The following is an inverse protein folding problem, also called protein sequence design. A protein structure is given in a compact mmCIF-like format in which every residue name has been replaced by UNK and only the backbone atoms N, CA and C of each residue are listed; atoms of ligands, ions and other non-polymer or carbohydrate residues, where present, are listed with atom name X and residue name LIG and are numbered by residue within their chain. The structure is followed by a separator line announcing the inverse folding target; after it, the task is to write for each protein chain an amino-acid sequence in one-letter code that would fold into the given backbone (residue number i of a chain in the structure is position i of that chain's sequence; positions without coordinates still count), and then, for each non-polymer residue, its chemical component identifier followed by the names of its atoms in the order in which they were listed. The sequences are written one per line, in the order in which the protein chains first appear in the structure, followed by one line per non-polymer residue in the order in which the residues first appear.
data_IF_152341116060
#
_entry.id   IF_152341116060
#
_cell.length_a   1.000
_cell.length_b   1.000
_cell.length_c   1.000
_cell.angle_alpha   90.00
_cell.angle_beta   90.00
_cell.angle_gamma   90.00
#
_symmetry.space_group_name_H-M   'P 1'
#
loop_
_entity.id
_entity.type
_entity.pdbx_description
1 polymer ?
#
# COMPACT_ATOMS: atom_id res chain seq x y z
N UNK A 1 -33.25 -23.88 -7.02
CA UNK A 1 -33.38 -22.71 -6.19
C UNK A 1 -33.24 -23.38 -4.75
N UNK A 2 -34.62 -24.37 -4.29
CA UNK A 2 -33.95 -25.21 -3.06
C UNK A 2 -32.81 -25.39 -3.60
N UNK A 3 -32.90 -26.70 -4.25
CA UNK A 3 -31.61 -27.45 -4.76
C UNK A 3 -30.26 -26.61 -4.88
N UNK A 4 -29.99 -25.67 -5.52
CA UNK A 4 -28.76 -24.70 -5.20
C UNK A 4 -28.40 -24.10 -3.66
N UNK A 5 -29.30 -23.76 -3.08
CA UNK A 5 -28.87 -23.35 -1.93
C UNK A 5 -28.63 -24.55 -0.90
N UNK A 6 -28.82 -25.86 -0.74
CA UNK A 6 -28.35 -26.48 -0.20
C UNK A 6 -27.08 -27.22 -0.86
N UNK A 7 -26.78 -26.88 -1.81
CA UNK A 7 -25.50 -27.01 -2.49
C UNK A 7 -24.56 -26.67 -2.28
N UNK A 8 -24.86 -24.94 -2.23
CA UNK A 8 -23.82 -23.73 -2.21
C UNK A 8 -23.58 -24.03 -0.06
N UNK A 9 -24.59 -24.49 0.65
CA UNK A 9 -24.28 -24.30 2.06
C UNK A 9 -23.41 -26.23 2.38
N UNK A 10 -23.94 -26.88 1.57
CA UNK A 10 -22.80 -27.70 1.76
C UNK A 10 -21.21 -27.17 1.29
N UNK A 11 -21.04 -26.83 0.42
CA UNK A 11 -20.15 -26.20 -0.33
C UNK A 11 -19.21 -25.47 1.09
N UNK A 12 -19.89 -24.49 1.36
CA UNK A 12 -19.40 -23.37 2.39
C UNK A 12 -18.81 -24.15 4.00
N UNK A 13 -19.69 -25.50 4.01
CA UNK A 13 -19.42 -26.62 5.39
C UNK A 13 -17.92 -27.14 4.93
N UNK A 14 -17.75 -27.24 3.77
CA UNK A 14 -16.61 -28.03 3.16
C UNK A 14 -15.18 -27.09 3.19
N UNK A 15 -15.60 -25.93 2.55
CA UNK A 15 -14.01 -25.03 2.87
C UNK A 15 -14.31 -24.30 4.02
N UNK A 16 -14.76 -24.81 5.17
CA UNK A 16 -14.90 -24.26 6.36
C UNK A 16 -14.12 -25.83 7.15
N UNK A 17 -14.32 -26.56 7.05
CA UNK A 17 -13.87 -28.10 7.21
C UNK A 17 -12.36 -27.83 6.77
N UNK A 18 -12.32 -27.73 5.52
CA UNK A 18 -10.58 -27.67 4.98
C UNK A 18 -9.94 -26.44 5.65
N UNK A 19 -10.00 -25.41 5.67
CA UNK A 19 -10.07 -24.12 6.18
C UNK A 19 -9.31 -24.51 7.97
N UNK A 20 -10.28 -25.40 8.63
CA UNK A 20 -9.58 -25.63 9.72
C UNK A 20 -8.46 -26.79 9.77
N UNK A 21 -8.73 -27.97 8.39
CA UNK A 21 -7.39 -28.79 8.49
C UNK A 21 -6.37 -28.33 8.27
N UNK A 22 -5.95 -27.37 7.17
CA UNK A 22 -5.14 -26.37 7.17
C UNK A 22 -4.64 -25.47 7.96
N UNK A 23 -5.47 -25.12 9.07
CA UNK A 23 -4.71 -24.21 10.31
C UNK A 23 -4.32 -25.00 11.05
N UNK A 24 -4.91 -26.25 11.26
CA UNK A 24 -4.08 -27.32 12.18
C UNK A 24 -3.00 -28.41 11.44
N UNK A 25 -2.57 -28.34 10.17
CA UNK A 25 -1.52 -28.80 9.57
C UNK A 25 -0.49 -27.66 9.82
N UNK A 26 -0.94 -26.15 9.42
CA UNK A 26 0.09 -25.69 9.70
C UNK A 26 0.57 -25.38 10.99
N UNK A 27 -0.12 -25.33 12.07
CA UNK A 27 0.22 -25.52 13.69
C UNK A 27 1.59 -26.39 14.22
N UNK A 28 1.23 -27.95 13.61
CA UNK A 28 1.98 -28.92 13.35
C UNK A 28 3.33 -28.86 13.11
N UNK A 29 3.60 -27.61 11.92
CA UNK A 29 4.53 -27.83 10.99
C UNK A 29 5.80 -26.42 11.91
N UNK A 30 4.96 -25.58 12.48
CA UNK A 30 5.65 -24.19 13.17
C UNK A 30 6.44 -25.28 14.30
N UNK A 31 7.57 -25.02 13.81
CA UNK A 31 8.76 -25.28 14.88
C UNK A 31 9.43 -24.17 16.34
N UNK A 32 8.83 -22.78 15.24
CA UNK A 32 9.01 -21.20 16.36
C UNK A 32 8.18 -20.48 16.20
N UNK A 33 7.83 -19.35 17.07
CA UNK A 33 7.10 -18.13 16.85
C UNK A 33 8.26 -17.12 16.96
N UNK A 34 7.91 -15.77 16.26
CA UNK A 34 9.11 -14.46 16.14
C UNK A 34 9.54 -14.58 17.48
N UNK A 35 8.71 -14.67 18.27
CA UNK A 35 9.22 -13.67 20.17
C UNK A 35 10.59 -14.82 19.91
N UNK A 36 10.00 -16.05 20.10
CA UNK A 36 11.51 -16.84 20.07
C UNK A 36 12.65 -16.66 18.82
N UNK A 37 12.39 -16.73 17.65
CA UNK A 37 13.22 -16.17 17.03
C UNK A 37 14.48 -15.00 16.88
N UNK A 38 13.28 -13.81 17.54
CA UNK A 38 13.75 -12.57 18.22
C UNK A 38 14.56 -12.29 19.28
N UNK A 39 14.58 -13.44 20.17
CA UNK A 39 14.58 -13.52 21.50
C UNK A 39 16.01 -12.63 21.98
N UNK A 40 16.90 -13.01 20.79
CA UNK A 40 18.40 -13.14 21.25
C UNK A 40 18.81 -11.08 20.65
N UNK A 41 17.62 -10.83 20.16
CA UNK A 41 17.82 -9.47 19.40
C UNK A 41 17.64 -8.08 20.38
N UNK A 42 17.88 -7.13 20.58
CA UNK A 42 17.66 -6.13 21.36
C UNK A 42 16.21 -5.25 21.23
N UNK A 43 15.47 -5.14 21.85
CA UNK A 43 14.52 -4.48 21.53
C UNK A 43 15.31 -2.57 20.94
N UNK A 44 13.72 -2.32 19.72
CA UNK A 44 14.04 -0.74 19.54
C UNK A 44 13.91 0.13 20.83
N UNK A 45 14.77 0.45 21.04
CA UNK A 45 14.46 1.77 22.06
C UNK A 45 13.53 2.67 21.52
N UNK A 46 12.84 3.75 22.20
CA UNK A 46 11.83 4.56 22.12
C UNK A 46 12.10 5.54 20.45
N UNK A 47 11.22 5.57 19.95
CA UNK A 47 11.71 6.33 18.34
C UNK A 47 11.09 7.42 18.77
N UNK A 48 11.66 8.85 18.47
CA UNK A 48 11.77 10.07 18.88
C UNK A 48 11.83 10.85 17.04
N UNK A 49 11.25 10.90 16.78
CA UNK A 49 11.27 11.45 14.95
C UNK A 49 11.11 13.27 15.18
N UNK A 50 11.51 14.06 15.22
CA UNK A 50 10.95 15.43 14.60
C UNK A 50 10.14 15.92 13.47
N UNK A 51 9.03 16.51 13.40
CA UNK A 51 8.88 17.40 12.22
C UNK A 51 9.91 18.13 11.69
N UNK A 52 10.63 17.93 10.56
CA UNK A 52 11.57 18.96 10.20
C UNK A 52 11.09 20.05 8.71
N UNK A 53 9.96 19.29 8.36
CA UNK A 53 9.62 20.32 7.21
C UNK A 53 8.17 20.07 7.22
N UNK A 54 7.31 21.26 7.05
CA UNK A 54 5.82 21.12 6.58
C UNK A 54 5.37 21.70 5.24
N UNK A 55 5.46 20.46 4.17
CA UNK A 55 4.79 21.09 2.82
C UNK A 55 3.35 21.58 2.60
N UNK A 56 3.85 22.93 2.51
CA UNK A 56 2.24 23.77 2.02
C UNK A 56 1.65 23.95 0.96
N UNK A 57 0.65 23.50 0.25
CA UNK A 57 0.92 24.06 -0.97
C UNK A 57 -0.60 23.72 -1.57
N UNK A 58 -1.43 21.96 -1.31
CA UNK A 58 -2.42 21.27 -1.59
C UNK A 58 -3.58 22.37 -0.40
N UNK A 59 -4.82 22.66 -0.92
CA UNK A 59 -5.93 23.43 -0.45
C UNK A 59 -7.27 22.18 0.15
N UNK A 60 -6.73 20.94 -0.28
CA UNK A 60 -7.90 19.91 -0.10
C UNK A 60 -6.98 18.85 0.76
N UNK A 61 -7.99 17.73 0.94
CA UNK A 61 -7.34 16.50 1.66
C UNK A 61 -6.25 16.20 0.63
N UNK A 62 -5.39 15.58 0.98
CA UNK A 62 -4.11 14.45 0.45
C UNK A 62 -4.54 13.23 1.01
N UNK A 63 -4.60 12.57 -0.68
CA UNK A 63 -5.21 10.92 -0.49
C UNK A 63 -3.93 10.16 -0.60
N UNK A 64 -2.66 10.30 -1.69
CA UNK A 64 -1.65 9.80 -1.69
C UNK A 64 -0.62 10.44 -2.44
N UNK A 65 0.69 9.92 -1.81
CA UNK A 65 1.81 10.26 -2.18
C UNK A 65 2.61 9.26 -2.43
N UNK A 66 4.38 9.57 -3.52
CA UNK A 66 4.90 8.28 -3.79
C UNK A 66 6.46 9.55 -3.70
N UNK A 67 7.27 8.71 -3.18
CA UNK A 67 8.50 8.96 -3.27
C UNK A 67 9.47 8.48 -4.98
N UNK A 68 10.06 9.57 -5.50
CA UNK A 68 11.01 9.24 -6.29
C UNK A 68 12.24 8.46 -5.94
N UNK A 69 12.67 7.84 -6.73
CA UNK A 69 14.10 6.99 -6.92
C UNK A 69 15.08 7.77 -6.41
N UNK A 70 14.69 9.16 -6.86
CA UNK A 70 16.21 9.56 -6.55
C UNK A 70 16.12 10.41 -5.17
N UNK A 71 14.86 9.79 -4.06
CA UNK A 71 14.76 10.21 -2.58
C UNK A 71 14.76 11.63 -2.18
N UNK A 72 15.18 12.37 -3.14
CA UNK A 72 15.05 14.08 -3.10
C UNK A 72 12.94 14.19 -3.68
N UNK A 73 12.72 14.37 -4.65
CA UNK A 73 11.48 14.45 -5.47
C UNK A 73 10.63 13.57 -4.70
N UNK A 74 9.06 14.40 -4.30
CA UNK A 74 8.15 13.27 -4.04
C UNK A 74 6.99 14.20 -4.86
N UNK A 75 5.88 12.82 -5.12
CA UNK A 75 4.69 13.64 -5.80
C UNK A 75 3.67 12.75 -4.73
N UNK A 76 2.44 14.22 -4.88
CA UNK A 76 1.25 14.00 -3.72
C UNK A 76 -0.05 14.37 -4.56
N UNK A 77 -1.08 13.57 -3.94
CA UNK A 77 -2.15 14.07 -4.69
C UNK A 77 -3.30 14.34 -3.72
N UNK A 78 -3.81 15.47 -4.26
CA UNK A 78 -5.41 15.94 -3.17
C UNK A 78 -6.61 16.02 -3.87
N UNK A 79 -7.35 15.80 -3.60
CA UNK A 79 -8.78 16.69 -3.57
C UNK A 79 -8.84 17.87 -4.13
N UNK A 80 -7.55 18.68 -4.13
CA UNK A 80 -7.99 19.92 -4.81
C UNK A 80 -7.73 20.03 -6.55
N UNK A 81 -8.16 18.72 -7.13
CA UNK A 81 -7.50 18.30 -8.56
C UNK A 81 -6.07 18.76 -8.68
N UNK A 82 -5.37 18.44 -7.64
CA UNK A 82 -3.81 18.41 -8.71
C UNK A 82 -3.27 17.59 -7.89
N UNK A 83 -2.08 17.11 -8.80
CA UNK A 83 -1.09 16.52 -8.36
C UNK A 83 0.03 17.59 -8.15
N UNK A 84 1.32 17.24 -6.84
CA UNK A 84 1.94 18.61 -7.01
C UNK A 84 3.76 17.41 -6.89
N UNK A 85 4.63 17.85 -7.51
CA UNK A 85 5.88 17.38 -7.18
C UNK A 85 6.44 18.59 -6.42
N UNK A 86 7.37 18.07 -5.52
CA UNK A 86 8.33 18.41 -4.63
C UNK A 86 9.71 18.26 -4.58
N UNK A 87 10.01 19.13 -4.30
CA UNK A 87 11.61 18.85 -3.44
C UNK A 87 11.88 18.90 -1.99
N UNK A 88 11.73 17.87 -1.88
CA UNK A 88 12.02 17.50 -0.01
C UNK A 88 13.62 18.41 0.46
N UNK A 89 13.90 18.49 0.42
CA UNK A 89 15.17 19.08 0.84
C UNK A 89 15.41 20.39 0.95
N UNK A 90 14.17 21.29 -0.11
CA UNK A 90 13.94 22.64 -0.06
C UNK A 90 12.75 23.11 0.37
N UNK A 91 11.68 22.14 0.49
CA UNK A 91 10.34 22.12 0.63
C UNK A 91 9.51 22.77 -0.58
N UNK A 92 10.31 23.29 -1.86
CA UNK A 92 9.86 23.71 -2.57
C UNK A 92 8.63 22.98 -3.29
N UNK A 93 7.63 23.47 -4.15
CA UNK A 93 6.93 23.08 -5.05
C UNK A 93 7.99 22.89 -6.70
N UNK A 94 8.02 21.96 -6.92
CA UNK A 94 8.98 21.71 -8.38
C UNK A 94 7.70 21.89 -9.60
N UNK A 95 6.58 20.93 -9.47
CA UNK A 95 5.40 20.75 -10.80
C UNK A 95 4.24 21.31 -10.08
N UNK A 96 3.43 21.52 -10.75
CA UNK A 96 2.13 21.42 -10.50
C UNK A 96 1.43 20.53 -11.49
N UNK A 97 0.70 19.60 -11.67
CA UNK A 97 -0.26 19.16 -12.86
C UNK A 97 -1.60 19.10 -12.42
N UNK A 98 -2.32 19.98 -13.47
CA UNK A 98 -4.19 19.77 -12.77
C UNK A 98 -4.76 18.51 -13.22
N UNK A 99 -5.59 18.02 -12.68
CA UNK A 99 -6.41 16.81 -12.54
C UNK A 99 -7.48 16.74 -13.42
N UNK A 100 -7.63 16.25 -14.30
CA UNK A 100 -9.01 15.99 -15.03
C UNK A 100 -10.44 16.05 -14.04
N UNK A 101 -10.05 14.63 -12.83
CA UNK A 101 -10.95 14.55 -11.67
C UNK A 101 -9.98 15.16 -10.30
N UNK A 102 -11.28 15.44 -9.89
CA UNK A 102 -10.60 16.25 -8.19
C UNK A 102 -10.27 14.61 -7.29
N UNK A 103 -11.24 13.92 -7.90
CA UNK A 103 -11.02 12.65 -7.06
C UNK A 103 -10.03 11.49 -7.38
N UNK A 104 -8.94 11.49 -6.51
CA UNK A 104 -7.61 11.37 -7.18
C UNK A 104 -7.62 10.15 -5.40
N UNK A 105 -7.55 9.08 -6.04
CA UNK A 105 -6.98 8.28 -5.01
C UNK A 105 -5.54 7.69 -4.58
N UNK A 106 -4.78 7.28 -5.90
CA UNK A 106 -3.08 7.10 -5.69
C UNK A 106 -2.57 8.32 -6.85
N UNK A 107 -1.47 7.70 -6.72
CA UNK A 107 -0.22 8.63 -6.70
C UNK A 107 1.11 7.61 -7.04
N UNK A 108 1.27 7.79 -8.61
CA UNK A 108 2.96 6.93 -8.71
C UNK A 108 3.96 7.68 -9.37
N UNK A 109 4.92 7.58 -8.86
CA UNK A 109 6.49 7.90 -9.75
C UNK A 109 7.08 6.86 -10.42
N UNK A 110 7.02 7.04 -11.90
CA UNK A 110 8.19 6.27 -12.70
C UNK A 110 9.88 6.06 -12.34
N UNK A 111 10.32 4.57 -12.26
CA UNK A 111 11.43 4.46 -11.55
C UNK A 111 12.37 5.93 -12.81
N UNK A 112 12.44 6.39 -13.74
CA UNK A 112 13.20 7.18 -14.58
C UNK A 112 13.00 8.78 -13.51
N UNK A 113 11.69 9.17 -13.05
CA UNK A 113 11.46 10.03 -12.41
C UNK A 113 11.10 11.42 -13.50
N UNK A 114 10.72 10.49 -14.86
CA UNK A 114 9.90 11.45 -15.99
C UNK A 114 8.45 11.46 -16.05
N UNK A 115 7.95 10.37 -15.70
CA UNK A 115 6.60 10.01 -15.65
C UNK A 115 5.85 10.01 -13.83
N UNK A 116 4.62 10.33 -13.95
CA UNK A 116 3.90 10.06 -12.61
C UNK A 116 2.39 9.78 -13.32
N UNK A 117 1.90 8.68 -12.49
CA UNK A 117 0.32 8.15 -13.13
C UNK A 117 -0.66 8.66 -11.92
N UNK A 118 -1.86 8.98 -11.98
CA UNK A 118 -2.70 9.30 -11.47
C UNK A 118 -4.25 8.19 -11.52
N UNK A 119 -4.73 7.59 -10.54
CA UNK A 119 -6.29 7.40 -10.93
C UNK A 119 -6.94 7.74 -9.51
N UNK A 120 -7.98 7.64 -9.75
CA UNK A 120 -9.27 7.61 -8.84
C UNK A 120 -10.88 7.21 -8.90
N UNK A 121 -12.13 8.15 -8.81
CA UNK A 121 -13.13 7.51 -8.78
C UNK A 121 -13.90 7.68 -10.43
N UNK A 122 -12.39 8.21 -10.83
CA UNK A 122 -12.97 8.33 -12.73
C UNK A 122 -12.86 7.25 -13.56
N UNK A 123 -12.61 5.77 -12.41
CA UNK A 123 -12.05 4.71 -13.05
C UNK A 123 -10.57 4.74 -13.76
N UNK A 124 -10.03 5.67 -14.42
CA UNK A 124 -8.91 5.89 -15.41
C UNK A 124 -7.49 5.80 -14.85
N UNK A 125 -6.52 5.36 -15.49
CA UNK A 125 -5.11 5.81 -14.76
C UNK A 125 -4.55 6.91 -16.13
N UNK A 126 -4.20 7.97 -15.21
CA UNK A 126 -4.07 8.56 -15.95
C UNK A 126 -2.37 9.17 -15.99
N UNK A 127 -1.24 8.76 -16.94
CA UNK A 127 -0.02 8.97 -16.94
C UNK A 127 0.32 10.10 -17.54
N UNK A 128 1.31 11.16 -16.49
CA UNK A 128 1.75 12.78 -17.19
C UNK A 128 3.12 12.54 -17.80
N UNK A 129 3.75 13.08 -18.99
CA UNK A 129 5.29 13.59 -18.60
C UNK A 129 5.38 14.92 -17.98
N UNK A 130 6.22 14.50 -16.51
CA UNK A 130 6.68 15.95 -15.96
C UNK A 130 7.81 16.37 -16.32
N UNK A 131 8.73 16.22 -17.06
CA UNK A 131 9.73 16.87 -17.93
C UNK A 131 9.41 17.62 -18.48
N UNK A 132 8.64 17.51 -19.17
CA UNK A 132 8.10 18.47 -20.30
C UNK A 132 7.97 20.06 -19.84
N UNK A 133 8.16 21.56 -20.37
CA UNK A 133 8.08 22.76 -20.03
C UNK A 133 6.86 22.67 -19.67
N UNK A 134 5.69 22.05 -19.65
CA UNK A 134 4.42 21.54 -19.33
C UNK A 134 3.82 20.46 -19.36
N UNK A 135 3.61 20.11 -17.63
CA UNK A 135 3.19 18.87 -17.82
C UNK A 135 1.92 17.88 -18.63
N UNK A 136 2.04 17.21 -19.95
CA UNK A 136 1.00 16.57 -20.33
C UNK A 136 0.79 14.84 -19.91
N UNK A 137 -0.26 15.03 -20.66
CA UNK A 137 -1.04 13.73 -20.13
C UNK A 137 -0.25 13.06 -21.50
N UNK A 138 0.39 11.76 -20.98
CA UNK A 138 0.65 10.30 -21.82
C UNK A 138 -0.04 9.46 -22.37
N UNK A 139 -0.95 9.39 -21.63
CA UNK A 139 -1.88 8.34 -21.94
C UNK A 139 -2.79 7.96 -20.88
N UNK A 140 -3.95 7.51 -21.17
CA UNK A 140 -5.33 7.56 -20.64
C UNK A 140 -5.79 5.84 -20.44
N UNK A 141 -5.48 5.19 -19.05
CA UNK A 141 -5.70 3.63 -19.23
C UNK A 141 -7.44 3.63 -18.50
N UNK A 142 -8.36 3.06 -19.71
CA UNK A 142 -9.86 3.62 -19.54
C UNK A 142 -10.80 2.13 -19.03
N UNK A 143 -10.01 0.74 -18.78
CA UNK A 143 -10.68 -0.37 -19.25
C UNK A 143 -11.16 -1.10 -18.16
N UNK A 144 -11.27 -0.32 -16.67
CA UNK A 144 -11.35 -0.46 -15.05
C UNK A 144 -12.96 -0.06 -14.92
N UNK A 145 -14.08 -1.11 -14.54
CA UNK A 145 -15.01 -0.50 -14.32
C UNK A 145 -15.73 0.16 -12.82
N UNK A 146 -14.88 0.09 -11.92
CA UNK A 146 -15.00 0.55 -10.92
C UNK A 146 -13.50 1.50 -10.72
N UNK A 147 -13.59 2.31 -9.67
CA UNK A 147 -12.56 3.38 -9.17
C UNK A 147 -11.14 2.93 -8.88
N UNK A 148 -10.12 3.37 -9.11
CA UNK A 148 -8.51 3.09 -9.63
C UNK A 148 -8.15 3.65 -7.89
N UNK A 149 -8.01 2.88 -7.09
CA UNK A 149 -7.61 2.58 -5.84
C UNK A 149 -6.22 2.56 -5.62
N UNK A 150 -4.95 2.24 -6.07
CA UNK A 150 -4.02 2.15 -6.30
C UNK A 150 -3.08 1.92 -7.26
N UNK A 151 -1.92 2.51 -7.80
CA UNK A 151 -1.55 2.28 -9.11
C UNK A 151 0.29 2.27 -8.78
N UNK A 152 0.96 1.20 -9.62
CA UNK A 152 2.42 1.57 -9.68
C UNK A 152 2.66 1.15 -10.77
N UNK A 153 4.19 1.89 -10.84
CA UNK A 153 5.32 1.66 -12.33
C UNK A 153 5.79 0.25 -12.01
N UNK A 154 5.82 -0.36 -12.61
CA UNK A 154 7.26 -1.98 -12.92
C UNK A 154 8.43 -1.51 -13.62
N UNK A 155 8.24 -0.36 -14.98
CA UNK A 155 9.02 0.47 -15.67
C UNK A 155 8.20 1.58 -15.95
N UNK A 156 9.11 2.18 -17.51
CA UNK A 156 8.68 3.51 -18.03
C UNK A 156 8.04 3.40 -18.51
N UNK A 157 7.66 1.87 -19.09
CA UNK A 157 6.63 1.28 -20.29
C UNK A 157 5.78 0.19 -19.70
N UNK A 158 5.41 -0.17 -18.35
CA UNK A 158 4.87 -0.63 -17.92
C UNK A 158 4.18 -0.83 -16.48
N UNK A 159 2.79 -0.34 -16.24
CA UNK A 159 2.14 0.00 -14.96
C UNK A 159 1.50 -1.13 -14.46
N UNK A 160 0.90 -1.27 -12.82
CA UNK A 160 -0.10 -2.02 -12.48
C UNK A 160 -1.00 -0.95 -12.12
N UNK A 161 -2.10 -1.57 -11.97
CA UNK A 161 -3.17 -0.60 -11.05
C UNK A 161 -3.90 -1.64 -10.51
N UNK A 162 -4.59 -0.98 -9.04
CA UNK A 162 -5.81 -2.26 -8.69
C UNK A 162 -6.84 -1.15 -8.33
N UNK A 163 -7.97 -1.72 -8.51
CA UNK A 163 -9.82 -1.09 -8.79
C UNK A 163 -10.58 -1.79 -8.07
N UNK A 164 -11.42 -0.53 -7.33
CA UNK A 164 -12.64 -1.11 -7.12
C UNK A 164 -14.07 -2.73 -8.11
N UNK A 165 -13.59 -2.63 -8.93
CA UNK A 165 -13.94 -4.08 -9.79
C UNK A 165 -13.40 -5.25 -9.62
N UNK A 166 -12.87 -5.00 -8.47
CA UNK A 166 -12.38 -6.26 -8.18
C UNK A 166 -10.73 -6.95 -8.40
N UNK A 167 -10.72 -6.17 -9.90
CA UNK A 167 -9.25 -6.51 -10.10
C UNK A 167 -8.33 -5.63 -10.46
N UNK A 168 -7.00 -6.54 -10.67
CA UNK A 168 -6.09 -5.60 -11.04
C UNK A 168 -5.55 -6.12 -12.20
N UNK A 169 -4.32 -4.78 -12.98
CA UNK A 169 -4.61 -4.95 -14.58
C UNK A 169 -3.17 -4.57 -14.71
N UNK A 170 -2.38 -4.86 -15.63
CA UNK A 170 -0.82 -4.93 -15.88
C UNK A 170 -1.73 -4.40 -17.68
N UNK A 171 -0.65 -2.92 -17.70
CA UNK A 171 -0.44 -2.47 -18.75
C UNK A 171 0.45 -2.33 -19.30
N UNK A 172 0.60 -1.89 -20.96
CA UNK A 172 1.46 -1.38 -21.80
C UNK A 172 1.61 0.25 -22.02
N UNK A 173 2.17 1.12 -21.54
CA UNK A 173 2.25 2.00 -21.86
C UNK A 173 2.55 2.87 -23.36
N UNK A 174 2.87 2.20 -24.30
CA UNK A 174 3.53 2.39 -25.47
C UNK A 174 2.35 2.04 -26.20
N UNK A 175 1.58 0.77 -25.78
CA UNK A 175 0.48 0.89 -26.84
C UNK A 175 -1.33 1.00 -26.07
N UNK A 176 -1.14 1.52 -25.01
CA UNK A 176 -2.41 1.95 -24.19
C UNK A 176 -3.19 0.38 -23.77
N UNK A 177 -2.62 -0.61 -23.40
CA UNK A 177 -3.38 -1.89 -23.68
C UNK A 177 -3.26 -2.37 -22.33
N UNK A 178 -4.39 -3.29 -21.96
CA UNK A 178 -4.08 -4.11 -21.06
C UNK A 178 -3.66 -5.53 -21.34
N UNK A 179 -2.02 -5.73 -20.90
CA UNK A 179 -1.17 -6.91 -21.04
C UNK A 179 -2.04 -8.23 -20.04
N UNK A 180 -2.29 -8.01 -19.07
CA UNK A 180 -2.85 -8.93 -18.34
C UNK A 180 -3.42 -8.51 -17.05
N UNK A 181 -4.75 -9.04 -17.07
CA UNK A 181 -6.11 -8.91 -16.10
C UNK A 181 -5.88 -9.76 -14.80
N UNK A 182 -5.81 -9.82 -13.52
CA UNK A 182 -5.72 -10.66 -12.38
C UNK A 182 -7.12 -10.30 -11.75
N UNK A 183 -8.28 -11.52 -11.56
CA UNK A 183 -8.89 -11.57 -11.50
C UNK A 183 -8.63 -12.88 -10.35
N UNK A 184 -9.51 -12.40 -8.94
CA UNK A 184 -9.65 -13.62 -8.17
C UNK A 184 -10.02 -13.19 -6.75
N UNK A 185 -10.07 -11.87 -6.37
CA UNK A 185 -10.86 -10.90 -5.45
C UNK A 185 -11.84 -10.89 -5.07
N UNK A 186 -13.11 -11.68 -4.31
CA UNK A 186 -14.58 -10.97 -4.44
C UNK A 186 -14.72 -9.34 -3.35
N UNK A 187 -13.58 -8.95 -3.32
CA UNK A 187 -14.34 -7.48 -3.17
C UNK A 187 -13.06 -6.54 -3.11
N UNK A 188 -13.11 -4.85 -3.80
CA UNK A 188 -12.85 -4.33 -4.08
C UNK A 188 -11.16 -4.05 -3.69
N UNK A 189 -10.25 -3.94 -4.59
CA UNK A 189 -8.82 -4.12 -4.59
C UNK A 189 -8.35 -2.99 -4.12
N UNK A 190 -8.09 -2.42 -2.59
CA UNK A 190 -7.62 -1.02 -2.22
C UNK A 190 -6.57 -0.80 -2.40
N UNK A 191 -5.76 -1.61 -2.69
CA UNK A 191 -4.21 -1.58 -2.42
C UNK A 191 -2.98 -2.60 -3.09
N UNK A 192 -1.75 -2.07 -3.79
CA UNK A 192 -0.81 -3.39 -4.26
C UNK A 192 0.47 -2.77 -3.96
N UNK A 193 1.54 -3.64 -3.87
CA UNK A 193 2.92 -3.39 -3.74
C UNK A 193 3.61 -4.50 -4.35
N UNK A 194 4.76 -3.53 -5.41
CA UNK A 194 5.52 -4.48 -6.03
C UNK A 194 6.62 -5.02 -5.26
N UNK A 195 6.86 -6.66 -5.40
CA UNK A 195 8.28 -7.32 -5.10
C UNK A 195 9.45 -6.34 -5.47
N UNK A 196 10.35 -6.71 -4.78
CA UNK A 196 11.99 -5.81 -4.91
C UNK A 196 12.19 -6.56 -5.97
N UNK A 197 12.10 -7.54 -6.56
CA UNK A 197 12.75 -8.09 -7.66
C UNK A 197 11.10 -8.25 -8.77
N UNK A 198 10.93 -7.32 -9.22
CA UNK A 198 9.54 -7.15 -9.95
C UNK A 198 9.18 -8.30 -10.86
N UNK A 199 9.27 -9.44 -10.06
CA UNK A 199 8.10 -10.80 -10.51
C UNK A 199 7.34 -10.58 -10.00
N UNK A 200 6.19 -10.48 -8.82
CA UNK A 200 5.26 -10.73 -8.07
C UNK A 200 4.96 -9.26 -7.46
N UNK A 201 3.67 -9.20 -7.13
CA UNK A 201 3.14 -8.00 -6.49
C UNK A 201 2.17 -8.96 -5.73
N UNK A 202 1.70 -7.95 -4.66
CA UNK A 202 0.77 -8.55 -3.87
C UNK A 202 -0.31 -7.26 -3.78
N UNK A 203 -1.51 -7.71 -3.26
CA UNK A 203 -2.41 -6.84 -3.16
C UNK A 203 -3.75 -7.34 -2.09
N UNK A 204 -3.83 -6.07 -1.38
CA UNK A 204 -5.10 -6.00 -0.71
C UNK A 204 -6.68 -5.47 -0.88
N UNK A 205 -7.44 -6.47 -0.46
CA UNK A 205 -9.10 -6.11 -0.79
C UNK A 205 -10.14 -5.79 0.22
N UNK A 206 -10.69 -5.47 0.02
CA UNK A 206 -12.24 -5.79 0.86
C UNK A 206 -13.18 -7.00 1.21
N UNK A 207 -12.35 -7.83 0.59
CA UNK A 207 -12.74 -9.46 1.31
C UNK A 207 -11.63 -9.59 1.98
N UNK A 208 -10.95 -8.86 2.87
CA UNK A 208 -9.75 -9.13 3.93
C UNK A 208 -8.85 -10.37 3.98
N UNK A 209 -8.30 -10.54 2.63
CA UNK A 209 -7.60 -11.56 2.02
C UNK A 209 -6.60 -10.48 1.13
N UNK A 210 -5.25 -11.06 1.20
CA UNK A 210 -4.04 -10.33 0.41
C UNK A 210 -3.50 -11.58 -0.16
N UNK A 211 -3.45 -10.93 -1.71
CA UNK A 211 -3.09 -12.13 -2.79
C UNK A 211 -2.06 -11.94 -3.17
N UNK A 212 -0.94 -12.47 -3.21
CA UNK A 212 0.49 -12.72 -4.16
C UNK A 212 0.15 -13.11 -5.18
N UNK A 213 0.90 -12.62 -6.21
CA UNK A 213 0.29 -12.81 -7.88
C UNK A 213 1.74 -13.01 -8.42
N UNK A 214 1.41 -13.81 -9.47
CA UNK A 214 2.88 -13.95 -10.81
C UNK A 214 2.26 -12.69 -11.85
N UNK A 215 3.60 -11.94 -12.13
CA UNK A 215 3.04 -10.56 -12.86
C UNK A 215 3.06 -11.90 -13.69
N UNK A 216 4.19 -12.77 -14.95
CA UNK A 216 4.33 -13.11 -15.52
C UNK A 216 3.18 -14.27 -16.28
N UNK A 217 2.85 -15.37 -15.17
CA UNK A 217 2.14 -16.34 -15.57
C UNK A 217 0.65 -15.26 -15.13
N UNK A 218 0.03 -14.58 -14.69
CA UNK A 218 -1.12 -14.11 -14.47
C UNK A 218 -2.13 -14.44 -13.10
N UNK A 219 -1.27 -15.52 -12.64
CA UNK A 219 -1.70 -16.42 -11.65
C UNK A 219 -1.79 -15.90 -10.30
N UNK A 220 -2.75 -16.14 -9.45
CA UNK A 220 -2.82 -16.13 -8.39
C UNK A 220 -1.73 -17.13 -7.33
N UNK A 221 -0.84 -17.25 -6.95
CA UNK A 221 0.27 -18.06 -6.18
C UNK A 221 -0.11 -18.44 -4.31
N UNK A 222 -0.13 -17.24 -3.74
CA UNK A 222 -0.70 -17.79 -2.55
C UNK A 222 -2.16 -16.52 -2.04
N UNK A 223 -2.54 -16.94 -0.87
CA UNK A 223 -3.89 -16.15 -0.83
C UNK A 223 -3.84 -15.93 1.16
N UNK A 224 -3.45 -14.39 1.40
CA UNK A 224 -3.34 -14.96 3.00
C UNK A 224 -4.13 -14.34 3.72
N UNK A 225 -4.81 -14.67 4.64
CA UNK A 225 -6.09 -14.62 5.76
C UNK A 225 -5.49 -14.51 6.94
N UNK A 226 -6.79 -13.88 7.45
CA UNK A 226 -6.13 -13.20 8.83
C UNK A 226 -6.68 -12.13 9.56
N UNK A 227 -7.07 -11.13 8.54
CA UNK A 227 -7.44 -9.74 8.76
C UNK A 227 -9.15 -9.69 8.76
N UNK A 228 -9.93 -9.26 9.45
CA UNK A 228 -11.59 -9.51 9.94
C UNK A 228 -12.30 -8.08 8.91
N UNK A 229 -11.46 -7.08 8.47
CA UNK A 229 -12.24 -6.18 7.74
C UNK A 229 -10.91 -5.88 6.69
N UNK A 230 -11.13 -4.93 5.88
CA UNK A 230 -10.82 -4.27 5.01
C UNK A 230 -8.90 -4.13 4.83
N UNK A 231 -8.46 -4.40 3.75
CA UNK A 231 -6.82 -4.10 3.57
C UNK A 231 -6.77 -2.88 2.89
N UNK A 232 -6.51 -1.63 3.67
CA UNK A 232 -6.31 -1.06 3.09
C UNK A 232 -4.96 -0.38 2.90
N UNK A 233 -3.97 -1.09 3.22
CA UNK A 233 -2.34 -0.27 2.62
C UNK A 233 -1.69 -1.82 2.75
N UNK A 234 -0.72 -2.44 2.17
CA UNK A 234 -0.17 -3.32 2.01
C UNK A 234 1.64 -3.18 1.29
N UNK A 235 2.98 -3.06 1.71
CA UNK A 235 3.85 -2.89 1.74
C UNK A 235 4.72 -4.45 2.13
N UNK A 236 5.79 -4.61 0.65
CA UNK A 236 6.95 -5.44 1.04
C UNK A 236 7.65 -5.40 1.29
N UNK A 237 8.79 -6.34 2.65
CA UNK A 237 9.50 -6.26 2.95
C UNK A 237 11.17 -6.18 2.12
N UNK A 238 11.78 -5.33 2.70
CA UNK A 238 13.60 -5.33 1.78
C UNK A 238 13.75 -6.67 0.96
N UNK A 239 13.65 -7.64 1.86
CA UNK A 239 14.00 -9.01 1.48
C UNK A 239 13.17 -9.59 0.49
N UNK A 240 11.79 -9.12 0.19
CA UNK A 240 11.35 -9.60 -0.75
C UNK A 240 10.57 -10.77 -0.51
N UNK A 241 10.54 -11.33 0.66
CA UNK A 241 10.03 -12.73 1.20
C UNK A 241 9.21 -12.51 2.27
N UNK A 242 8.61 -11.23 2.48
CA UNK A 242 7.70 -10.85 4.27
C UNK A 242 7.22 -9.58 3.24
N UNK A 243 5.73 -9.43 3.47
CA UNK A 243 5.04 -8.35 3.91
C UNK A 243 4.29 -7.99 4.75
N UNK A 244 3.87 -6.70 5.10
CA UNK A 244 3.01 -6.20 5.69
C UNK A 244 1.73 -5.17 5.14
N UNK A 245 0.66 -5.89 5.91
CA UNK A 245 -0.57 -5.15 5.97
C UNK A 245 -1.05 -4.91 6.61
N UNK A 246 -1.87 -3.94 6.46
CA UNK A 246 -2.59 -2.72 7.20
C UNK A 246 -4.45 -2.71 6.99
N UNK A 247 -4.93 -2.90 8.11
CA UNK A 247 -6.39 -2.88 7.95
C UNK A 247 -7.40 -1.70 8.59
N UNK A 248 -8.73 -1.76 8.28
CA UNK A 248 -9.35 -1.55 9.13
C UNK A 248 -9.87 -1.84 10.71
N UNK A 249 -9.34 -3.45 10.42
CA UNK A 249 -9.23 -4.20 11.80
C UNK A 249 -8.46 -3.75 13.20
N UNK A 250 -7.76 -2.56 12.49
CA UNK A 250 -6.87 -1.39 13.42
C UNK A 250 -5.50 -2.07 13.62
N UNK A 251 -5.55 -3.03 12.66
CA UNK A 251 -4.30 -4.23 13.21
C UNK A 251 -3.40 -3.92 12.23
N UNK A 252 -1.71 -4.07 12.02
CA UNK A 252 -1.16 -4.56 11.21
C UNK A 252 -0.75 -6.09 11.03
N UNK A 253 -0.51 -6.79 10.25
CA UNK A 253 -0.34 -8.36 9.70
C UNK A 253 1.39 -8.69 9.06
N UNK A 254 1.77 -9.27 9.70
CA UNK A 254 3.42 -9.65 8.97
C UNK A 254 2.73 -11.28 8.41
N UNK A 255 3.60 -11.13 6.74
CA UNK A 255 2.69 -12.46 6.21
C UNK A 255 4.55 -13.09 5.86
N UNK A 256 5.04 -14.31 5.88
CA UNK A 256 6.18 -14.65 5.48
C UNK A 256 5.49 -15.38 3.96
N UNK A 257 5.94 -15.00 2.57
CA UNK A 257 5.84 -15.43 1.72
C UNK A 257 6.04 -16.85 1.67
N UNK A 258 7.39 -17.71 1.92
CA UNK A 258 7.64 -18.99 2.25
C UNK A 258 7.08 -20.01 2.92
N UNK A 259 6.57 -19.51 3.81
CA UNK A 259 6.03 -20.38 5.03
C UNK A 259 4.15 -20.16 4.38
N UNK A 260 3.61 -19.64 4.03
CA UNK A 260 2.43 -19.18 3.62
C UNK A 260 1.53 -18.70 4.87
N UNK A 261 2.25 -17.98 5.73
CA UNK A 261 1.63 -18.27 7.69
C UNK A 261 1.64 -16.58 7.56
N UNK A 262 1.01 -15.64 8.61
CA UNK A 262 1.12 -15.03 9.70
C UNK A 262 2.02 -15.03 10.31
N UNK A 263 2.90 -14.32 10.38
CA UNK A 263 4.19 -14.48 11.25
C UNK A 263 3.80 -13.97 12.66
N UNK A 264 3.45 -12.49 12.38
CA UNK A 264 3.15 -11.23 13.44
C UNK A 264 2.18 -10.45 13.58
N UNK A 265 1.49 -10.15 14.39
CA UNK A 265 -0.08 -9.22 14.29
C UNK A 265 0.73 -8.12 15.49
N UNK A 266 0.19 -6.53 15.05
CA UNK A 266 1.10 -5.57 15.33
C UNK A 266 -0.94 -4.71 15.89
N UNK A 267 -1.36 -4.57 17.20
CA UNK A 267 -1.90 -4.57 18.06
C UNK A 267 -1.59 -3.30 19.40
N UNK A 268 -2.57 -2.55 19.54
CA UNK A 268 -2.58 -1.75 20.68
C UNK A 268 -3.88 -1.89 21.15
N UNK A 269 -4.34 -2.33 22.34
CA UNK A 269 -5.64 -2.66 22.88
C UNK A 269 -6.60 -0.88 22.95
N UNK A 270 -5.05 0.07 23.51
CA UNK A 270 -5.73 1.84 23.34
C UNK A 270 -6.01 2.02 21.85
N UNK A 271 -5.53 1.71 20.83
CA UNK A 271 -6.12 2.00 19.71
C UNK A 271 -6.86 1.53 18.74
N UNK A 272 -7.47 2.55 18.40
CA UNK A 272 -9.30 2.12 17.87
C UNK A 272 -9.36 2.85 16.90
N UNK A 273 -8.39 2.70 15.93
CA UNK A 273 -8.86 3.58 15.19
C UNK A 273 -8.35 2.50 13.89
N UNK A 274 -8.79 2.48 12.36
CA UNK A 274 -8.08 1.86 11.53
C UNK A 274 -7.15 2.12 10.83
N UNK A 275 -6.27 1.55 10.11
CA UNK A 275 -4.78 1.42 9.12
C UNK A 275 -5.32 1.94 8.21
N UNK A 276 -4.71 3.42 7.30
CA UNK A 276 -4.83 3.72 5.94
C UNK A 276 -3.62 3.53 5.47
N UNK A 277 -2.93 3.11 6.18
CA UNK A 277 -1.19 3.65 4.78
C UNK A 277 0.27 2.55 5.71
N UNK A 278 0.54 1.89 5.26
CA UNK A 278 1.88 1.17 5.82
C UNK A 278 3.37 1.57 4.66
N UNK A 279 4.30 1.92 5.38
CA UNK A 279 5.85 1.90 5.06
C UNK A 279 6.95 1.34 6.14
N UNK A 280 7.96 0.90 5.20
CA UNK A 280 8.70 0.03 6.18
C UNK A 280 10.22 1.18 5.93
N UNK A 281 11.04 0.67 7.19
CA UNK A 281 12.21 1.48 7.15
C UNK A 281 13.30 0.48 6.44
N UNK A 282 14.13 1.05 6.04
CA UNK A 282 15.15 0.33 4.58
C UNK A 282 16.28 -0.73 5.35
N UNK A 283 15.44 -0.48 6.83
CA UNK A 283 16.19 -2.23 6.84
C UNK A 283 15.13 -3.27 7.15
N UNK A 284 14.10 -2.39 7.26
CA UNK A 284 13.00 -3.39 7.72
C UNK A 284 12.51 -3.63 9.06
N UNK A 285 13.13 -2.85 10.16
CA UNK A 285 13.07 -3.24 11.35
C UNK A 285 11.77 -2.39 12.03
N UNK A 286 11.54 -1.17 11.17
CA UNK A 286 10.83 -0.34 11.75
C UNK A 286 9.72 -0.10 10.85
N UNK A 287 8.20 -0.60 10.97
CA UNK A 287 7.12 -0.51 10.07
C UNK A 287 6.48 1.16 10.90
N UNK A 288 6.09 1.71 9.63
CA UNK A 288 5.59 3.46 10.14
C UNK A 288 4.19 3.38 9.45
N UNK A 289 2.90 3.05 10.52
CA UNK A 289 1.65 3.20 9.89
C UNK A 289 0.85 4.09 10.36
N UNK A 290 -0.26 4.76 9.06
CA UNK A 290 -0.61 5.68 9.14
C UNK A 290 -2.29 5.12 10.09
N UNK A 291 -2.79 6.19 10.44
CA UNK A 291 -4.10 5.76 11.49
C UNK A 291 -5.14 6.91 11.09
N UNK A 292 -6.51 6.32 11.46
CA UNK A 292 -7.36 7.38 11.37
C UNK A 292 -8.02 8.11 13.09
N UNK A 293 -6.81 7.92 13.68
CA UNK A 293 -6.52 8.85 14.97
C UNK A 293 -5.70 9.72 14.84
N UNK A 294 -5.46 10.57 13.70
CA UNK A 294 -4.37 11.45 13.21
C UNK A 294 -2.81 10.98 13.24
N UNK A 295 -2.50 10.22 13.67
CA UNK A 295 -1.31 10.04 14.15
C UNK A 295 -0.80 8.68 12.83
N UNK A 296 1.11 8.91 13.04
CA UNK A 296 1.58 7.84 12.29
C UNK A 296 2.48 6.94 13.73
N UNK A 297 1.91 5.53 13.50
CA UNK A 297 2.64 4.77 14.96
C UNK A 297 3.72 4.28 14.44
N UNK A 298 5.00 4.15 15.13
CA UNK A 298 5.96 3.21 14.85
C UNK A 298 5.65 2.24 15.27
N UNK A 299 5.89 0.58 14.62
CA UNK A 299 6.21 -0.54 15.68
C UNK A 299 7.63 -1.18 15.02
N UNK A 300 8.22 -1.72 16.13
CA UNK A 300 9.08 -2.98 15.98
C UNK A 300 8.84 -4.02 15.03
N UNK A 301 9.43 -4.33 14.34
CA UNK A 301 9.12 -5.52 13.23
C UNK A 301 9.03 -6.58 14.39
N UNK A 302 9.96 -7.29 14.65
CA UNK A 302 10.82 -8.17 15.35
C UNK A 302 9.91 -8.45 16.26
N UNK A 303 9.67 -7.18 17.58
CA UNK A 303 9.30 -7.60 18.59
C UNK A 303 7.54 -7.03 18.86
N UNK A 304 6.86 -6.48 17.84
CA UNK A 304 5.38 -6.46 17.79
C UNK A 304 4.64 -5.48 18.75
N UNK A 305 5.90 -4.66 19.34
CA UNK A 305 5.87 -3.27 20.60
C UNK A 305 5.65 -2.26 19.40
N UNK A 306 5.03 -1.28 20.13
CA UNK A 306 5.12 0.01 19.53
C UNK A 306 6.36 1.16 20.21
N UNK A 307 6.80 1.50 19.29
CA UNK A 307 8.38 1.96 19.95
C UNK A 307 7.93 3.86 19.60
N UNK A 308 7.13 4.33 18.80
CA UNK A 308 7.25 5.79 19.19
C UNK A 308 5.62 5.94 17.85
N UNK A 309 5.48 7.08 18.31
CA UNK A 309 4.24 8.08 17.66
C UNK A 309 4.85 9.14 16.80
N UNK A 310 4.14 9.34 15.92
CA UNK A 310 4.24 11.05 14.84
C UNK A 310 2.71 11.36 14.77
N UNK A 311 3.38 12.24 15.73
CA UNK A 311 2.09 13.48 16.18
C UNK A 311 2.02 14.66 15.55
N UNK A 312 1.02 15.73 14.84
CA UNK A 312 1.01 16.94 14.92
C UNK A 312 0.43 17.15 13.26
N UNK A 313 -0.39 16.15 12.85
CA UNK A 313 -1.60 16.42 11.90
C UNK A 313 -2.78 16.66 12.66
N UNK A 314 -3.64 17.43 12.01
CA UNK A 314 -5.58 17.94 12.59
C UNK A 314 -6.01 16.99 11.81
N UNK A 315 -5.95 15.80 11.18
CA UNK A 315 -7.08 14.67 10.48
C UNK A 315 -6.01 13.69 10.41
N UNK A 316 -6.99 12.47 9.85
CA UNK A 316 -6.25 11.61 9.37
C UNK A 316 -5.11 11.53 8.31
N UNK A 317 -3.80 10.85 8.50
CA UNK A 317 -2.89 10.31 8.11
C UNK A 317 -3.71 9.28 6.60
N UNK A 318 -3.38 9.94 6.04
CA UNK A 318 -3.81 8.94 4.18
C UNK A 318 -3.03 8.25 3.57
N UNK A 319 -1.69 8.50 3.60
CA UNK A 319 -0.42 8.29 3.08
C UNK A 319 0.59 8.57 4.14
N UNK A 320 1.80 7.29 4.25
CA UNK A 320 3.04 7.59 4.64
C UNK A 320 4.05 6.59 3.28
N UNK A 321 5.24 7.06 3.79
CA UNK A 321 6.30 6.51 2.79
C UNK A 321 7.80 7.18 3.34
N UNK A 322 8.55 5.95 3.03
CA UNK A 322 10.27 6.28 3.21
C UNK A 322 11.04 6.44 2.16
N UNK A 323 11.92 7.02 1.90
CA UNK A 323 13.02 7.01 1.04
C UNK A 323 13.47 5.90 0.93
N UNK A 324 14.00 5.78 -0.33
CA UNK A 324 15.27 4.24 -0.84
C UNK A 324 16.55 4.77 0.15
N UNK A 325 17.09 5.71 0.08
CA UNK A 325 17.99 6.07 1.39
C UNK A 325 17.22 6.09 2.82
N UNK A 326 16.22 6.14 3.34
CA UNK A 326 15.93 5.76 4.46
C UNK A 326 16.46 6.87 5.34
N UNK A 327 16.47 8.20 4.93
CA UNK A 327 16.77 9.32 6.12
C UNK A 327 15.82 10.20 6.12
N UNK A 328 14.45 9.54 6.43
CA UNK A 328 13.47 10.06 6.81
C UNK A 328 11.84 9.21 6.26
N UNK A 329 11.04 10.00 7.20
CA UNK A 329 9.64 9.68 6.50
C UNK A 329 8.72 10.96 6.22
N UNK A 330 8.21 10.73 4.97
CA UNK A 330 7.01 11.65 5.19
C UNK A 330 5.45 11.11 5.33
N UNK A 331 4.73 11.68 5.86
CA UNK A 331 3.46 11.24 6.16
C UNK A 331 2.09 12.34 5.59
N UNK A 332 1.35 12.29 5.03
CA UNK A 332 0.11 12.98 4.11
C UNK A 332 -0.69 12.71 4.68
N UNK A 333 -1.57 13.94 4.95
CA UNK A 333 -2.90 13.78 5.58
C UNK A 333 -4.10 14.60 4.86
N UNK A 334 -5.24 14.51 5.47
CA UNK A 334 -6.43 15.19 4.86
C UNK A 334 -6.64 16.57 5.79
N UNK A 335 -5.66 17.23 6.54
CA UNK A 335 -5.47 18.29 7.02
C UNK A 335 -4.93 18.92 5.74
N UNK A 336 -4.47 19.04 4.56
CA UNK A 336 -3.84 19.04 3.43
C UNK A 336 -2.17 19.27 3.35
N UNK A 337 -1.54 18.87 4.76
CA UNK A 337 -0.29 19.38 4.84
C UNK A 337 0.55 17.91 4.13
N UNK A 338 2.03 18.00 4.07
CA UNK A 338 2.60 16.93 4.30
C UNK A 338 3.92 16.72 4.79
N UNK A 339 4.18 16.24 6.14
CA UNK A 339 4.92 16.53 6.94
C UNK A 339 6.23 15.36 6.91
N UNK A 340 7.51 15.71 6.76
CA UNK A 340 8.52 15.66 6.61
C UNK A 340 9.34 15.12 8.19
N UNK A 341 9.82 13.73 8.59
CA UNK A 341 10.16 13.54 9.88
C UNK A 341 11.34 13.10 9.83
N UNK A 342 12.39 13.07 10.69
CA UNK A 342 13.87 12.93 10.89
C UNK A 342 14.46 12.92 12.07
#
# INVERSE_FOLDING_TARGET
MAADKAEIDKLKKECDSLRNQIETARKGVNDGDMAGAASGVDPVGRVQLKNRKTLKGHLAKIYAMHWGTDSRQMVSASQDGKLLIWDTHTGNKLVAVPLKSAWVMSVAFAPSGNLVASGGLDNMCTVYNVKAASPKTLRELDAHTGYLSCCRFLSDTEILTASGDTTCCLWDLETGKQKVIFTNHIGDCMSLALSPDQNCFISGACDSLAKLWDIREGACKQTFSGHTSDINAISFFPSGNVVITGSDDTTCKMYDLRSDQEVLGYQDTGLNAGVTSVALSSSGRLIFAGYDDFNCHIWDALKGERVGVLSGHDNRVSCTGVPEDGLGVCTGSWDSFLKLWN
#
